data_IF_188766563901
#
_entry.id   IF_188766563901
#
_cell.length_a   1.000
_cell.length_b   1.000
_cell.length_c   1.000
_cell.angle_alpha   90.00
_cell.angle_beta   90.00
_cell.angle_gamma   90.00
#
_symmetry.space_group_name_H-M   'P 1'
#
loop_
_entity.id
_entity.type
_entity.pdbx_description
1 polymer ?
#
# COMPACT_ATOMS: atom_id res chain seq x y z
N UNK A 1 8.07 20.22 7.07
CA UNK A 1 7.70 20.33 9.01
C UNK A 1 7.98 18.51 8.82
N UNK A 2 8.49 18.01 9.81
CA UNK A 2 8.66 16.54 9.77
C UNK A 2 6.94 16.08 10.56
N UNK A 3 6.43 15.12 9.61
CA UNK A 3 5.56 14.29 10.25
C UNK A 3 5.62 13.13 10.83
N UNK A 4 4.83 14.25 12.14
CA UNK A 4 4.92 13.15 13.30
C UNK A 4 3.38 12.70 13.43
N UNK A 5 3.06 11.44 13.15
CA UNK A 5 1.68 11.04 13.04
C UNK A 5 1.81 10.52 14.51
N UNK A 6 0.36 11.32 14.52
CA UNK A 6 -0.21 11.78 15.75
C UNK A 6 -0.94 9.80 15.54
N UNK A 7 -0.96 9.16 16.91
CA UNK A 7 -1.61 8.22 17.17
C UNK A 7 -2.54 6.97 16.09
N UNK A 8 -3.13 7.54 15.14
CA UNK A 8 -4.53 7.33 14.24
C UNK A 8 -3.62 7.49 12.61
N UNK A 9 -2.59 7.10 12.67
CA UNK A 9 -1.86 7.52 11.35
C UNK A 9 -2.45 8.34 10.86
N UNK A 10 -2.71 8.54 8.87
CA UNK A 10 -2.79 9.29 7.94
C UNK A 10 -4.12 9.75 8.52
N UNK A 11 -5.36 9.34 8.46
CA UNK A 11 -6.31 9.86 8.55
C UNK A 11 -7.01 9.96 9.85
N UNK A 12 -7.69 11.33 10.19
CA UNK A 12 -8.46 11.54 11.59
C UNK A 12 -8.68 10.83 12.06
N UNK A 13 -9.16 9.34 11.33
CA UNK A 13 -10.73 8.27 12.08
C UNK A 13 -9.44 7.30 12.27
N UNK A 14 -10.18 5.86 13.12
CA UNK A 14 -9.49 4.91 13.01
C UNK A 14 -10.60 4.01 11.85
N UNK A 15 -9.64 3.32 10.72
CA UNK A 15 -9.39 2.43 9.95
C UNK A 15 -8.93 0.89 10.20
N UNK A 16 -9.26 0.14 9.42
CA UNK A 16 -8.30 -1.37 9.58
C UNK A 16 -6.53 -1.40 9.84
N UNK A 17 -6.43 -0.33 9.06
CA UNK A 17 -5.18 -0.35 9.19
C UNK A 17 -4.73 0.42 10.30
N UNK A 18 -4.91 0.98 11.44
CA UNK A 18 -4.66 1.31 12.42
C UNK A 18 -5.38 0.55 13.58
N UNK A 19 -5.99 -0.95 13.36
CA UNK A 19 -6.72 -1.53 14.71
C UNK A 19 -5.54 -2.29 14.66
N UNK A 20 -5.12 -2.34 15.99
CA UNK A 20 -4.20 -3.26 17.04
C UNK A 20 -5.33 -4.57 16.90
N UNK A 21 -4.26 -5.70 16.09
CA UNK A 21 -4.47 -7.31 15.94
C UNK A 21 -3.46 -8.10 16.66
N UNK A 22 -2.94 -7.27 17.84
CA UNK A 22 -2.26 -8.29 18.46
C UNK A 22 -2.17 -9.89 18.78
N UNK A 23 -3.44 -9.24 19.81
CA UNK A 23 -4.53 -10.64 20.41
C UNK A 23 -5.92 -10.94 20.16
N UNK A 24 -5.64 -10.60 18.70
CA UNK A 24 -6.84 -11.70 17.73
C UNK A 24 -6.60 -12.59 17.26
N UNK A 25 -7.05 -13.69 17.23
CA UNK A 25 -7.42 -14.90 17.03
C UNK A 25 -6.57 -15.24 15.11
N UNK A 26 -5.90 -16.03 15.27
CA UNK A 26 -5.31 -16.26 13.84
C UNK A 26 -6.51 -17.27 13.14
N UNK A 27 -6.56 -17.01 11.97
CA UNK A 27 -7.58 -17.78 11.10
C UNK A 27 -7.84 -19.01 10.91
N UNK A 28 -8.69 -19.78 10.75
CA UNK A 28 -9.07 -20.62 10.42
C UNK A 28 -8.34 -21.50 9.31
N UNK A 29 -8.09 -20.51 8.78
CA UNK A 29 -7.72 -20.83 7.41
C UNK A 29 -6.16 -20.33 7.03
N UNK A 30 -5.51 -20.03 7.88
CA UNK A 30 -3.91 -19.26 8.11
C UNK A 30 -2.89 -20.39 7.93
N UNK A 31 -2.64 -21.74 8.13
CA UNK A 31 -2.10 -22.35 7.97
C UNK A 31 -2.16 -22.82 6.32
N UNK A 32 -3.50 -22.91 6.31
CA UNK A 32 -3.28 -23.71 4.68
C UNK A 32 -2.74 -22.20 3.42
N UNK A 33 -3.27 -20.81 4.21
CA UNK A 33 -2.66 -19.95 3.11
C UNK A 33 -1.18 -19.73 3.58
N UNK A 34 -0.74 -20.35 4.68
CA UNK A 34 0.52 -19.63 4.85
C UNK A 34 1.62 -21.17 3.95
N UNK A 35 1.21 -22.18 4.28
CA UNK A 35 1.58 -23.42 3.44
C UNK A 35 1.39 -23.43 1.43
N UNK A 36 0.28 -22.77 1.31
CA UNK A 36 0.32 -22.66 -0.10
C UNK A 36 1.01 -21.48 -0.50
N UNK A 37 1.11 -20.27 -0.05
CA UNK A 37 1.85 -19.06 -0.34
C UNK A 37 3.40 -20.05 -0.69
N UNK A 38 3.77 -20.86 0.60
CA UNK A 38 5.32 -21.20 0.78
C UNK A 38 5.57 -22.41 -1.14
N UNK A 39 4.92 -22.92 -1.09
CA UNK A 39 4.26 -24.08 -2.09
C UNK A 39 4.41 -23.25 -3.43
N UNK A 40 3.94 -22.12 -3.46
CA UNK A 40 4.11 -21.13 -4.49
C UNK A 40 5.12 -20.65 -4.69
N UNK A 41 6.32 -20.33 -3.95
CA UNK A 41 7.64 -20.27 -3.76
C UNK A 41 7.76 -19.24 -2.91
N UNK A 42 6.82 -18.79 -1.95
CA UNK A 42 7.36 -17.81 -1.03
C UNK A 42 6.94 -16.01 -1.78
N UNK A 43 7.66 -15.35 -0.66
CA UNK A 43 7.88 -13.95 -1.50
C UNK A 43 8.17 -14.60 -2.85
N UNK A 44 7.96 -12.61 -3.76
CA UNK A 44 8.85 -12.53 -4.93
C UNK A 44 10.61 -13.24 -4.67
N UNK A 45 10.98 -12.78 -5.56
CA UNK A 45 12.28 -12.38 -6.06
C UNK A 45 12.96 -13.97 -5.42
N UNK A 46 12.93 -15.03 -5.83
CA UNK A 46 13.52 -15.92 -4.88
C UNK A 46 13.05 -16.35 -3.24
N UNK A 47 12.02 -16.31 -2.97
CA UNK A 47 11.44 -16.16 -1.65
C UNK A 47 12.19 -15.18 -0.66
N UNK A 48 12.79 -14.18 -0.76
CA UNK A 48 13.38 -13.28 -0.18
C UNK A 48 12.14 -12.09 0.34
N UNK A 49 11.95 -12.00 1.42
CA UNK A 49 11.37 -10.68 2.03
C UNK A 49 11.99 -9.28 1.82
N UNK A 50 12.14 -8.51 0.42
CA UNK A 50 12.33 -7.62 -0.09
C UNK A 50 11.77 -6.65 0.56
N UNK A 51 12.37 -5.51 0.60
CA UNK A 51 11.65 -4.02 0.78
C UNK A 51 11.76 -3.20 -0.43
N UNK A 52 10.68 -2.34 -0.52
CA UNK A 52 10.95 -1.46 -1.83
C UNK A 52 10.54 0.45 -1.38
N UNK A 53 11.57 0.97 -0.82
CA UNK A 53 11.48 2.81 -0.62
C UNK A 53 11.64 3.26 -2.10
N UNK A 54 10.48 3.07 -3.29
CA UNK A 54 10.59 3.96 -4.59
C UNK A 54 9.54 4.70 -4.30
N UNK A 55 7.87 4.76 -3.41
CA UNK A 55 7.24 5.30 -3.10
C UNK A 55 7.24 6.77 -2.81
N UNK A 56 7.29 7.94 -3.35
CA UNK A 56 7.24 9.05 -2.56
C UNK A 56 5.88 9.79 -2.05
N UNK A 57 6.22 10.83 -0.72
CA UNK A 57 4.96 10.87 -0.50
C UNK A 57 5.12 12.51 -0.70
N UNK A 58 4.38 13.54 -1.61
CA UNK A 58 4.65 14.50 -1.20
C UNK A 58 3.59 15.18 -0.63
N UNK A 59 4.27 16.09 0.36
CA UNK A 59 3.53 17.27 1.42
C UNK A 59 3.53 18.21 0.33
N UNK A 60 1.68 18.92 0.74
CA UNK A 60 1.49 20.34 -0.06
C UNK A 60 0.90 21.41 0.68
N UNK A 61 0.72 22.74 0.38
CA UNK A 61 0.04 23.37 1.72
C UNK A 61 -1.47 24.06 1.62
N UNK A 62 -1.73 22.76 0.42
CA UNK A 62 -2.64 23.61 -0.79
C UNK A 62 -2.39 24.56 -1.90
N UNK A 63 -1.10 25.21 -2.09
CA UNK A 63 -0.36 25.95 -2.91
C UNK A 63 -0.20 25.78 -4.26
N UNK A 64 0.44 24.16 -4.44
CA UNK A 64 -0.03 23.73 -5.43
C UNK A 64 -1.08 23.69 -6.61
N UNK A 65 -0.53 24.06 -7.75
CA UNK A 65 -1.26 24.52 -8.86
C UNK A 65 -1.92 22.85 -9.45
N UNK A 66 -3.30 23.19 -9.25
CA UNK A 66 -3.87 21.71 -9.91
C UNK A 66 -4.02 21.77 -11.01
N UNK A 67 -4.08 20.42 -11.96
CA UNK A 67 -4.02 20.22 -13.30
C UNK A 67 -4.93 19.12 -13.81
N UNK A 68 -5.75 19.65 -14.34
CA UNK A 68 -6.32 18.31 -15.19
C UNK A 68 -5.36 17.52 -16.02
N UNK A 69 -5.97 16.08 -15.83
CA UNK A 69 -4.96 15.07 -16.98
C UNK A 69 -5.85 14.34 -18.54
N UNK A 70 -5.09 13.74 -18.66
CA UNK A 70 -6.06 12.77 -19.90
C UNK A 70 -5.31 11.21 -19.47
N UNK A 71 -6.58 10.99 -19.26
CA UNK A 71 -7.36 9.14 -19.40
C UNK A 71 -6.00 8.30 -19.76
N UNK A 72 -5.37 7.46 -19.30
CA UNK A 72 -4.72 6.20 -20.68
C UNK A 72 -5.98 5.27 -20.38
N UNK A 73 -5.67 4.60 -21.48
CA UNK A 73 -6.81 3.41 -22.21
C UNK A 73 -6.71 2.44 -21.02
N UNK A 74 -6.48 2.15 -20.12
CA UNK A 74 -6.35 1.54 -18.81
C UNK A 74 -6.77 1.70 -17.77
N UNK A 75 -7.83 3.32 -17.84
CA UNK A 75 -8.19 4.05 -16.66
C UNK A 75 -9.61 3.65 -16.61
N UNK A 76 -9.60 2.97 -15.45
CA UNK A 76 -10.74 2.34 -14.74
C UNK A 76 -12.00 3.57 -14.50
N UNK A 77 -13.08 2.95 -14.85
CA UNK A 77 -14.00 4.28 -14.21
C UNK A 77 -15.27 2.86 -14.48
N UNK A 78 -16.33 3.37 -13.64
CA UNK A 78 -16.37 4.52 -12.48
C UNK A 78 -15.04 4.36 -11.07
N UNK A 79 -14.76 3.47 -10.92
CA UNK A 79 -13.45 3.47 -10.07
C UNK A 79 -12.48 4.75 -10.06
N UNK A 80 -11.86 5.57 -10.66
CA UNK A 80 -10.85 6.46 -10.50
C UNK A 80 -11.88 8.11 -10.75
N UNK A 81 -11.19 8.74 -9.73
CA UNK A 81 -11.67 9.69 -9.89
C UNK A 81 -11.60 10.95 -11.21
N UNK A 82 -11.83 11.79 -11.84
CA UNK A 82 -11.67 12.18 -12.82
C UNK A 82 -11.76 13.94 -12.53
N UNK A 83 -10.65 14.22 -11.47
CA UNK A 83 -10.98 15.67 -10.82
C UNK A 83 -9.33 16.30 -10.91
N UNK A 84 -8.79 17.65 -11.18
CA UNK A 84 -7.66 18.55 -11.22
C UNK A 84 -6.79 17.41 -10.20
N UNK A 85 -5.58 17.62 -10.65
CA UNK A 85 -4.50 17.09 -9.39
C UNK A 85 -3.45 18.25 -8.60
N UNK A 86 -3.45 18.03 -7.96
CA UNK A 86 -2.23 18.95 -7.27
C UNK A 86 -1.02 18.35 -7.83
N UNK A 87 -0.04 19.35 -8.55
CA UNK A 87 1.24 19.01 -8.81
C UNK A 87 2.10 20.11 -8.42
N UNK A 88 2.75 19.33 -6.86
CA UNK A 88 3.62 20.55 -6.38
C UNK A 88 5.13 20.74 -7.12
N UNK A 89 5.51 22.40 -7.28
CA UNK A 89 6.39 22.52 -8.25
C UNK A 89 7.67 21.91 -7.96
N UNK A 90 8.35 21.17 -6.91
CA UNK A 90 9.04 20.02 -6.77
C UNK A 90 8.42 18.78 -6.24
N UNK A 91 9.13 17.83 -6.82
CA UNK A 91 8.62 16.41 -6.72
C UNK A 91 9.14 15.68 -8.04
N UNK A 92 8.61 14.01 -7.88
CA UNK A 92 8.76 13.13 -8.34
C UNK A 92 7.70 12.02 -8.34
N UNK A 93 7.30 11.43 -9.52
CA UNK A 93 6.43 10.33 -9.17
C UNK A 93 7.49 9.10 -8.91
N UNK A 94 7.20 7.87 -8.57
CA UNK A 94 7.79 6.61 -7.80
C UNK A 94 8.83 6.36 -9.00
N UNK A 95 9.85 6.09 -8.11
CA UNK A 95 10.76 4.99 -9.17
C UNK A 95 11.68 6.50 -10.23
N UNK A 96 11.28 7.79 -10.13
CA UNK A 96 11.78 8.64 -11.14
C UNK A 96 12.58 9.98 -10.15
N UNK A 97 13.03 10.81 -10.71
CA UNK A 97 13.95 11.91 -10.53
C UNK A 97 12.96 13.09 -10.50
N UNK A 98 11.86 13.17 -11.71
CA UNK A 98 10.55 14.33 -11.68
C UNK A 98 9.54 13.36 -12.41
N UNK A 99 9.14 14.41 -12.66
CA UNK A 99 6.77 13.71 -13.07
C UNK A 99 6.91 13.11 -14.06
N UNK A 100 8.24 13.05 -15.22
CA UNK A 100 7.97 12.23 -16.46
C UNK A 100 8.19 10.66 -15.87
N UNK A 101 7.16 9.67 -16.44
CA UNK A 101 7.34 7.98 -16.03
C UNK A 101 8.20 7.70 -17.16
N UNK A 102 9.46 6.79 -16.83
CA UNK A 102 10.33 7.25 -18.03
C UNK A 102 10.75 5.22 -18.11
N UNK A 103 10.13 4.73 -17.29
CA UNK A 103 10.25 3.35 -16.97
C UNK A 103 8.90 2.77 -17.23
N UNK A 104 9.05 1.48 -17.07
CA UNK A 104 7.74 0.30 -16.95
C UNK A 104 7.18 0.62 -15.53
N UNK A 105 7.26 1.09 -14.95
CA UNK A 105 7.05 1.28 -13.34
C UNK A 105 5.67 1.61 -13.07
N UNK A 106 4.93 1.52 -12.20
CA UNK A 106 3.55 1.84 -11.45
C UNK A 106 3.42 3.68 -11.48
N UNK A 107 4.76 4.01 -11.38
CA UNK A 107 5.19 5.49 -11.51
C UNK A 107 3.63 6.24 -10.41
N UNK A 108 3.61 6.05 -9.34
CA UNK A 108 2.65 6.44 -8.49
C UNK A 108 2.97 8.38 -7.70
N UNK A 109 2.20 8.95 -8.49
CA UNK A 109 2.26 9.85 -7.90
C UNK A 109 1.28 10.65 -6.94
N UNK A 110 1.84 11.10 -5.36
CA UNK A 110 1.29 10.78 -4.45
C UNK A 110 1.41 12.51 -3.37
N UNK A 111 -0.05 12.78 -3.24
CA UNK A 111 0.44 14.73 -2.70
C UNK A 111 -0.77 14.38 -1.44
N UNK A 112 -0.19 14.65 -0.24
CA UNK A 112 -0.99 15.01 0.75
C UNK A 112 -1.46 16.22 1.05
N UNK A 113 -2.49 16.85 1.37
CA UNK A 113 -2.95 18.21 1.73
C UNK A 113 -3.37 18.54 3.18
N UNK A 114 -2.29 18.14 4.26
CA UNK A 114 -2.99 17.94 5.55
C UNK A 114 -3.76 18.67 5.80
N UNK A 115 -4.06 20.21 6.03
CA UNK A 115 -4.72 20.98 6.20
C UNK A 115 -6.25 21.24 5.43
N UNK A 116 -6.06 20.53 4.23
CA UNK A 116 -7.57 20.65 3.53
C UNK A 116 -8.11 19.16 3.76
N UNK A 117 -7.46 18.51 4.37
CA UNK A 117 -7.69 16.88 4.83
C UNK A 117 -7.63 16.17 3.41
N UNK A 118 -7.11 16.14 2.74
CA UNK A 118 -6.84 15.74 1.33
C UNK A 118 -5.98 14.80 1.33
N UNK A 119 -5.86 13.31 0.18
CA UNK A 119 -5.21 12.38 -0.09
C UNK A 119 -5.57 12.04 -1.43
N UNK A 120 -4.30 12.78 -2.38
CA UNK A 120 -4.49 12.53 -3.36
C UNK A 120 -3.37 11.58 -3.79
N UNK A 121 -4.29 10.53 -4.92
CA UNK A 121 -3.07 9.23 -5.33
C UNK A 121 -3.19 8.69 -6.45
N UNK A 122 -2.52 8.85 -7.53
CA UNK A 122 -2.76 8.41 -8.32
C UNK A 122 -1.61 7.38 -9.37
N UNK A 123 -2.11 6.47 -10.05
CA UNK A 123 -1.35 5.47 -10.62
C UNK A 123 -1.01 5.64 -12.31
N UNK A 124 -0.02 5.25 -12.71
CA UNK A 124 0.67 5.47 -13.80
C UNK A 124 0.51 7.05 -14.14
N UNK A 125 1.53 7.87 -13.28
CA UNK A 125 1.00 9.19 -13.75
C UNK A 125 2.07 9.51 -14.58
N UNK A 126 2.13 10.34 -15.56
CA UNK A 126 3.12 11.01 -16.64
C UNK A 126 2.71 12.51 -17.00
N UNK A 127 4.18 13.07 -16.14
CA UNK A 127 4.12 14.37 -16.90
C UNK A 127 5.39 14.93 -17.45
N UNK A 128 5.21 15.10 -18.82
CA UNK A 128 5.82 15.45 -19.72
C UNK A 128 5.83 17.34 -20.58
N UNK A 129 5.11 17.73 -19.73
CA UNK A 129 4.92 19.01 -20.06
C UNK A 129 3.79 19.85 -19.32
N UNK A 130 3.30 21.02 -19.58
CA UNK A 130 2.54 21.68 -19.34
C UNK A 130 1.00 21.72 -19.67
N UNK A 131 0.66 21.36 -21.29
CA UNK A 131 -0.43 20.70 -21.68
C UNK A 131 -1.28 19.38 -20.69
N UNK A 132 -2.67 19.76 -20.93
CA UNK A 132 -3.63 18.57 -20.78
C UNK A 132 -2.78 17.19 -21.03
N UNK A 133 -2.80 17.26 -22.56
CA UNK A 133 -2.34 16.04 -23.08
C UNK A 133 -0.89 15.76 -22.48
N UNK A 134 -0.10 16.29 -21.82
CA UNK A 134 1.03 16.03 -21.46
C UNK A 134 1.18 15.71 -19.61
N UNK A 135 -0.17 15.19 -20.00
CA UNK A 135 -0.33 14.90 -18.26
C UNK A 135 -1.40 13.74 -18.18
N UNK A 136 -0.89 12.53 -18.15
CA UNK A 136 -1.47 11.05 -18.11
C UNK A 136 -1.33 10.60 -16.75
N UNK A 137 -2.92 9.81 -16.96
CA UNK A 137 -2.94 8.84 -15.32
C UNK A 137 -3.47 7.61 -15.92
N UNK A 138 -3.47 6.34 -15.21
CA UNK A 138 -4.47 4.73 -15.41
C UNK A 138 -5.33 5.02 -14.21
N UNK A 139 -5.21 5.41 -13.17
CA UNK A 139 -5.96 5.99 -12.01
C UNK A 139 -5.90 7.03 -10.98
N UNK A 140 -6.50 8.07 -10.44
CA UNK A 140 -6.69 8.72 -9.81
C UNK A 140 -7.55 8.75 -8.45
N UNK A 141 -7.38 8.38 -7.09
CA UNK A 141 -7.95 8.35 -6.64
C UNK A 141 -7.88 9.40 -4.89
N UNK A 142 -8.77 9.82 -4.54
CA UNK A 142 -9.18 11.16 -3.62
C UNK A 142 -9.54 10.61 -2.39
N UNK A 143 -9.12 10.91 -1.35
CA UNK A 143 -9.27 10.29 -0.20
C UNK A 143 -9.45 11.87 0.75
N UNK A 144 -11.10 11.58 1.58
CA UNK A 144 -11.01 12.64 2.38
C UNK A 144 -10.43 12.19 4.03
N UNK A 145 -9.47 12.47 4.53
CA UNK A 145 -8.51 12.36 5.66
C UNK A 145 -9.61 12.53 6.68
N UNK A 146 -10.51 13.21 6.77
CA UNK A 146 -11.79 13.45 8.16
C UNK A 146 -12.52 12.24 7.92
N UNK A 147 -12.78 11.95 6.76
CA UNK A 147 -14.14 10.72 6.25
C UNK A 147 -13.86 9.81 7.38
N UNK A 148 -14.45 8.97 7.75
CA UNK A 148 -14.69 7.52 8.44
C UNK A 148 -14.94 6.65 7.42
N UNK A 149 -14.22 6.25 6.68
CA UNK A 149 -14.84 4.75 5.43
C UNK A 149 -14.98 3.48 6.20
N UNK A 150 -16.26 3.09 5.50
CA UNK A 150 -17.10 1.73 6.28
C UNK A 150 -15.71 0.83 5.08
N UNK A 151 -16.76 -0.52 5.62
CA UNK A 151 -15.79 -1.61 5.14
C UNK A 151 -15.51 -1.75 3.70
N UNK A 152 -16.32 -1.03 2.73
CA UNK A 152 -16.19 -1.20 1.56
C UNK A 152 -15.77 0.11 0.83
N UNK A 153 -14.60 1.38 1.96
CA UNK A 153 -13.82 1.89 1.39
C UNK A 153 -14.63 2.75 -0.11
N UNK A 154 -13.84 3.22 -0.96
CA UNK A 154 -14.66 4.05 -1.87
C UNK A 154 -16.04 3.30 -2.21
N UNK A 155 -16.18 2.09 -2.63
CA UNK A 155 -17.43 1.59 -2.80
C UNK A 155 -17.05 -0.19 -3.48
N UNK A 156 -17.63 -1.06 -3.58
CA UNK A 156 -17.85 -2.08 -3.38
C UNK A 156 -17.26 -2.70 -4.99
N UNK A 157 -16.43 -3.59 -5.48
CA UNK A 157 -15.51 -3.70 -6.57
C UNK A 157 -14.82 -2.49 -7.00
N UNK A 158 -14.43 -1.39 -6.41
CA UNK A 158 -14.08 -0.32 -6.72
C UNK A 158 -12.46 -0.57 -6.54
N UNK A 159 -11.41 -0.34 -7.60
CA UNK A 159 -10.15 0.35 -7.12
C UNK A 159 -9.58 1.19 -6.86
N UNK A 160 -8.88 1.53 -7.30
CA UNK A 160 -8.00 3.28 -6.60
C UNK A 160 -7.30 2.84 -6.97
N UNK A 161 -5.70 4.12 -7.37
CA UNK A 161 -4.49 3.83 -7.29
C UNK A 161 -3.95 2.65 -6.68
N UNK A 162 -4.25 1.91 -5.72
CA UNK A 162 -3.67 0.12 -5.42
C UNK A 162 -5.01 -0.52 -5.78
N UNK A 163 -4.21 -2.21 -6.14
CA UNK A 163 -5.28 -3.23 -6.62
C UNK A 163 -6.01 -3.05 -5.89
N UNK A 164 -6.02 -3.56 -4.93
CA UNK A 164 -7.15 -3.84 -3.95
C UNK A 164 -7.98 -2.96 -3.21
N UNK A 165 -7.74 -1.42 -4.08
CA UNK A 165 -9.03 -0.73 -3.63
C UNK A 165 -8.76 -0.19 -2.20
N UNK A 166 -7.21 -0.25 -1.82
CA UNK A 166 -6.97 0.85 -0.38
C UNK A 166 -6.24 1.82 -0.91
N UNK A 167 -6.19 2.94 0.16
CA UNK A 167 -5.26 4.34 0.33
C UNK A 167 -4.18 3.73 0.52
N UNK A 168 -3.29 3.99 0.03
CA UNK A 168 -1.30 2.82 -0.40
C UNK A 168 -1.70 3.30 0.37
N UNK A 169 -0.55 5.07 0.72
CA UNK A 169 -0.57 5.87 1.66
C UNK A 169 -0.63 5.94 2.97
N UNK A 170 -1.56 5.54 3.62
CA UNK A 170 -1.85 4.94 4.79
C UNK A 170 -1.32 3.58 4.84
N UNK A 171 -0.49 3.13 4.65
CA UNK A 171 0.06 1.72 4.94
C UNK A 171 1.42 1.68 4.40
N UNK A 172 2.38 2.93 3.90
CA UNK A 172 3.27 3.09 3.84
C UNK A 172 4.29 3.57 5.36
N UNK A 173 5.16 2.83 5.56
CA UNK A 173 5.81 3.28 7.10
C UNK A 173 6.94 4.35 6.29
N UNK A 174 7.26 5.23 6.94
CA UNK A 174 7.81 6.55 6.65
C UNK A 174 9.35 5.90 7.74
N UNK A 175 10.39 6.94 7.08
CA UNK A 175 11.52 6.56 7.88
C UNK A 175 11.55 7.52 9.37
N UNK A 176 10.64 8.47 8.93
CA UNK A 176 10.09 9.05 10.31
C UNK A 176 9.78 8.88 11.47
N UNK A 177 8.68 7.98 11.12
CA UNK A 177 7.70 7.16 11.70
C UNK A 177 9.09 6.05 12.54
N UNK A 178 9.52 5.23 11.75
CA UNK A 178 11.17 4.57 12.28
C UNK A 178 11.88 5.15 13.23
N UNK A 179 12.04 6.27 12.49
CA UNK A 179 12.82 7.54 13.68
C UNK A 179 12.61 7.81 14.96
N UNK A 180 11.56 7.84 15.07
CA UNK A 180 10.06 7.93 16.35
C UNK A 180 10.23 6.86 17.12
N UNK A 181 10.78 6.03 16.51
CA UNK A 181 10.85 4.44 17.17
C UNK A 181 9.25 3.85 17.23
N UNK A 182 8.45 4.29 16.29
CA UNK A 182 6.72 3.69 16.18
C UNK A 182 6.31 4.04 15.24
N UNK A 183 5.35 2.90 14.43
CA UNK A 183 4.77 2.90 13.58
C UNK A 183 3.58 2.43 13.44
N UNK A 184 2.55 3.47 13.60
CA UNK A 184 1.31 3.32 14.11
C UNK A 184 0.17 2.89 13.55
N UNK A 185 0.62 1.68 12.41
CA UNK A 185 -0.56 1.32 11.52
C UNK A 185 0.16 -0.09 10.52
N UNK A 186 -1.17 -0.83 10.14
CA UNK A 186 -0.81 -1.83 9.43
C UNK A 186 0.40 -1.56 8.15
N UNK A 187 1.21 -2.42 7.36
CA UNK A 187 2.20 -2.37 6.36
C UNK A 187 1.37 -2.60 5.32
N UNK A 188 1.93 -2.05 3.59
CA UNK A 188 1.76 -2.97 2.78
C UNK A 188 2.63 -3.58 2.38
N UNK A 189 1.82 -4.92 2.05
CA UNK A 189 2.64 -6.01 0.84
C UNK A 189 2.29 -5.85 -0.35
N UNK A 190 3.34 -6.87 -1.11
CA UNK A 190 2.71 -7.21 -2.34
C UNK A 190 3.41 -8.86 -2.54
N UNK A 191 3.14 -9.71 -3.56
CA UNK A 191 3.01 -10.82 -4.03
C UNK A 191 2.85 -10.55 -5.71
N UNK A 192 4.08 -11.95 -6.44
CA UNK A 192 3.35 -12.03 -7.96
C UNK A 192 1.87 -12.44 -7.98
N UNK A 193 1.34 -11.93 -9.13
CA UNK A 193 0.22 -12.38 -9.35
C UNK A 193 0.16 -14.15 -9.38
N UNK A 194 0.99 -14.64 -9.94
CA UNK A 194 1.01 -16.34 -9.46
C UNK A 194 0.59 -16.83 -8.07
N UNK A 195 0.49 -15.52 -7.41
CA UNK A 195 0.97 -16.14 -5.65
C UNK A 195 -0.43 -15.64 -5.21
N UNK A 196 -1.17 -15.42 -5.98
CA UNK A 196 -2.19 -14.41 -5.28
C UNK A 196 -3.58 -14.95 -5.88
N UNK A 197 -4.62 -15.33 -4.75
CA UNK A 197 -5.64 -16.09 -5.36
C UNK A 197 -6.60 -15.58 -6.46
N UNK A 198 -6.98 -16.16 -7.42
CA UNK A 198 -6.94 -15.81 -8.63
C UNK A 198 -8.44 -15.03 -8.65
N UNK A 199 -8.67 -13.49 -8.56
CA UNK A 199 -9.92 -13.09 -8.88
C UNK A 199 -10.43 -13.31 -7.08
N UNK A 200 -9.98 -13.38 -6.43
CA UNK A 200 -10.56 -12.99 -5.09
C UNK A 200 -10.14 -11.84 -4.07
N UNK A 201 -11.32 -11.42 -3.53
CA UNK A 201 -10.79 -10.47 -2.53
C UNK A 201 -11.56 -10.60 -1.38
N UNK A 202 -10.98 -10.12 -0.20
CA UNK A 202 -11.35 -9.81 1.10
C UNK A 202 -10.90 -8.55 2.22
N UNK A 203 -12.29 -8.27 2.78
CA UNK A 203 -12.28 -6.90 3.27
C UNK A 203 -11.35 -6.86 4.31
N UNK A 204 -10.41 -5.41 4.26
CA UNK A 204 -10.81 -3.93 3.74
C UNK A 204 -10.90 -4.17 2.34
N UNK A 205 -9.93 -5.20 1.69
CA UNK A 205 -9.95 -4.47 0.18
C UNK A 205 -11.25 -4.59 -0.38
N UNK A 206 -11.40 -4.00 -1.77
CA UNK A 206 -12.70 -3.91 -2.48
C UNK A 206 -12.49 -4.15 -3.87
N UNK A 207 -11.36 -5.01 -4.33
CA UNK A 207 -11.07 -5.26 -5.66
C UNK A 207 -10.04 -6.35 -5.58
N UNK A 208 -10.70 -6.55 -7.03
CA UNK A 208 -9.06 -7.47 -7.09
C UNK A 208 -8.55 -7.78 -8.73
N UNK A 209 -7.91 -8.00 -9.53
CA UNK A 209 -7.19 -7.90 -10.65
C UNK A 209 -7.49 -9.09 -11.51
N UNK A 210 -7.19 -8.24 -13.09
CA UNK A 210 -7.42 -9.96 -13.83
C UNK A 210 -6.13 -10.76 -13.78
N UNK A 211 -5.27 -10.16 -13.86
CA UNK A 211 -3.42 -10.80 -13.92
C UNK A 211 -3.28 -11.84 -12.39
N UNK A 212 -4.10 -12.04 -11.68
CA UNK A 212 -4.49 -12.81 -10.14
C UNK A 212 -4.53 -14.03 -10.51
N UNK A 213 -3.50 -15.54 -10.29
CA UNK A 213 -3.81 -16.61 -11.42
C UNK A 213 -3.65 -17.59 -9.78
N UNK A 214 -3.36 -17.09 -9.09
CA UNK A 214 -3.04 -18.41 -7.66
C UNK A 214 -4.01 -18.92 -6.99
N UNK A 215 -3.36 -20.47 -6.67
CA UNK A 215 -4.53 -21.25 -6.39
C UNK A 215 -5.83 -21.43 -5.14
N UNK A 216 -6.57 -21.83 -4.75
CA UNK A 216 -7.10 -21.66 -3.58
C UNK A 216 -6.54 -21.58 -2.34
N UNK A 217 -4.82 -22.43 -2.33
CA UNK A 217 -4.89 -22.04 -0.94
C UNK A 217 -3.41 -21.23 -1.03
N UNK A 218 -3.48 -19.99 -1.99
CA UNK A 218 -3.02 -18.63 -1.92
C UNK A 218 -3.83 -17.36 -1.59
N UNK A 219 -2.98 -16.52 -0.50
CA UNK A 219 -3.50 -15.37 0.04
C UNK A 219 -4.77 -14.39 -1.34
N UNK A 220 -6.05 -14.08 -0.93
CA UNK A 220 -6.50 -13.70 -1.85
C UNK A 220 -5.95 -11.66 -1.21
N UNK A 221 -6.39 -10.95 -2.09
CA UNK A 221 -5.96 -9.73 -2.13
C UNK A 221 -7.50 -8.81 -0.64
N UNK A 222 -6.39 -7.84 0.25
CA UNK A 222 -7.13 -7.89 1.56
C UNK A 222 -6.72 -8.63 2.42
N UNK A 223 -6.19 -9.68 2.50
CA UNK A 223 -6.25 -10.53 3.35
C UNK A 223 -4.61 -9.89 4.51
N UNK A 224 -5.26 -9.95 5.43
CA UNK A 224 -4.36 -9.50 6.83
C UNK A 224 -2.92 -10.52 7.05
N UNK A 225 -1.82 -10.19 7.35
CA UNK A 225 -0.58 -11.60 7.89
C UNK A 225 -0.06 -10.33 8.61
N UNK A 226 0.14 -11.04 9.95
CA UNK A 226 0.37 -10.46 11.14
C UNK A 226 2.03 -11.36 11.56
N UNK A 227 3.17 -10.57 11.92
CA UNK A 227 4.27 -11.35 12.41
C UNK A 227 3.93 -12.19 13.58
N UNK A 228 4.18 -13.27 13.69
CA UNK A 228 4.01 -14.20 15.30
C UNK A 228 4.89 -13.58 16.72
N UNK A 229 3.73 -13.30 17.73
CA UNK A 229 4.81 -12.91 18.77
C UNK A 229 5.93 -12.95 19.02
N UNK A 230 5.98 -14.33 19.16
CA UNK A 230 7.85 -15.37 19.14
C UNK A 230 8.66 -15.19 18.56
N UNK A 231 8.01 -14.83 17.18
CA UNK A 231 9.31 -13.98 16.45
C UNK A 231 10.79 -13.72 17.02
N UNK A 232 11.68 -13.62 16.99
CA UNK A 232 13.10 -13.08 17.52
C UNK A 232 13.45 -12.01 16.50
N UNK A 233 13.07 -11.07 17.35
CA UNK A 233 13.53 -9.43 16.21
C UNK A 233 14.83 -9.13 16.54
N UNK A 234 16.13 -9.97 17.78
CA UNK A 234 16.94 -9.67 18.53
C UNK A 234 18.80 -9.32 17.29
N UNK A 235 18.42 -10.19 16.27
CA UNK A 235 19.07 -9.94 14.86
C UNK A 235 18.60 -8.81 13.92
N UNK A 236 17.30 -8.10 13.45
CA UNK A 236 17.34 -7.17 13.31
C UNK A 236 17.92 -5.92 13.76
N UNK A 237 18.25 -4.97 12.95
CA UNK A 237 18.84 -3.42 12.68
C UNK A 237 17.29 -2.90 13.58
N UNK A 238 18.06 -1.64 14.31
CA UNK A 238 17.07 -0.54 15.56
C UNK A 238 15.48 -0.69 14.21
N UNK A 239 15.82 0.14 13.39
CA UNK A 239 14.69 0.15 12.01
C UNK A 239 13.77 -1.17 12.10
N UNK A 240 14.40 -2.00 11.41
CA UNK A 240 14.25 -3.14 11.47
C UNK A 240 12.88 -3.76 12.69
N UNK A 241 13.44 -3.57 14.06
CA UNK A 241 12.68 -4.27 15.14
C UNK A 241 11.49 -3.06 15.12
N UNK A 242 11.77 -1.82 14.50
CA UNK A 242 10.26 -0.87 14.94
C UNK A 242 9.42 -1.60 13.84
N UNK A 243 10.16 -1.83 12.34
CA UNK A 243 8.88 -2.41 11.26
C UNK A 243 8.45 -3.88 11.83
N UNK A 244 9.21 -4.49 12.41
CA UNK A 244 8.52 -6.16 13.07
C UNK A 244 7.77 -5.78 14.14
N UNK A 245 7.78 -5.14 15.10
CA UNK A 245 6.75 -4.40 15.70
C UNK A 245 5.51 -3.67 15.43
N UNK A 246 5.23 -3.50 14.18
CA UNK A 246 4.05 -2.93 13.71
C UNK A 246 3.75 -3.99 12.83
N UNK A 247 4.47 -5.04 12.54
CA UNK A 247 3.80 -6.06 12.09
C UNK A 247 3.16 -7.23 13.15
N UNK A 248 3.86 -7.42 14.26
CA UNK A 248 3.56 -8.07 15.11
C UNK A 248 1.85 -6.98 15.97
N UNK A 249 1.83 -5.88 15.28
CA UNK A 249 1.10 -5.14 16.32
C UNK A 249 -0.02 -5.14 15.62
N UNK A 250 0.41 -5.02 13.81
CA UNK A 250 -1.07 -4.22 13.23
C UNK A 250 -0.79 -5.34 12.34
N UNK A 251 0.38 -5.95 11.62
CA UNK A 251 0.07 -6.65 10.67
C UNK A 251 0.18 -6.07 9.26
N UNK A 252 0.24 -6.45 8.25
CA UNK A 252 0.49 -6.12 7.15
C UNK A 252 -0.95 -7.08 6.17
N UNK A 253 -1.43 -5.55 4.79
CA UNK A 253 -2.40 -5.90 3.98
C UNK A 253 -1.09 -6.24 2.66
N UNK A 254 -2.35 -7.61 2.12
CA UNK A 254 -1.82 -7.68 0.83
C UNK A 254 -2.35 -6.95 -0.16
N UNK A 255 -2.48 -5.98 -0.94
CA UNK A 255 -3.17 -5.00 -1.65
C UNK A 255 -2.78 -4.99 -2.99
N UNK A 256 -1.50 -5.24 -3.28
CA UNK A 256 -1.01 -5.49 -5.25
C UNK A 256 -0.04 -6.40 -5.38
N UNK A 257 -0.07 -6.80 -6.64
CA UNK A 257 0.64 -7.53 -7.36
C UNK A 257 2.20 -6.86 -7.30
N UNK A 258 3.19 -7.71 -7.37
CA UNK A 258 4.81 -7.73 -7.48
C UNK A 258 5.65 -7.98 -6.79
N UNK A 259 7.10 -8.14 -7.24
CA UNK A 259 7.97 -8.99 -6.62
C UNK A 259 8.51 -8.72 -5.50
N UNK A 260 8.29 -7.32 -4.77
CA UNK A 260 8.67 -6.85 -3.75
C UNK A 260 8.02 -6.90 -2.88
N UNK A 261 8.27 -7.89 -1.59
CA UNK A 261 7.19 -7.93 -0.56
C UNK A 261 6.60 -6.81 0.43
N UNK A 262 7.66 -5.92 0.89
CA UNK A 262 7.11 -5.10 1.57
C UNK A 262 7.21 -3.77 0.87
N UNK A 263 6.15 -2.94 0.74
CA UNK A 263 6.47 -1.26 0.03
C UNK A 263 6.46 -0.73 1.36
N UNK A 264 7.57 0.63 1.38
CA UNK A 264 7.70 1.55 2.48
C UNK A 264 7.90 3.27 1.65
N UNK A 265 7.65 3.74 2.27
CA UNK A 265 8.05 5.37 1.87
C UNK A 265 9.08 5.48 1.51
N UNK A 266 9.57 6.41 0.40
CA UNK A 266 10.53 6.94 0.00
C UNK A 266 11.27 7.83 1.16
N UNK A 267 12.38 8.28 1.33
CA UNK A 267 12.81 8.74 2.25
C UNK A 267 13.35 10.52 2.14
N UNK A 268 13.32 10.50 0.14
CA UNK A 268 14.27 11.18 -0.36
C UNK A 268 13.62 12.81 0.26
N UNK A 269 12.23 12.88 1.10
CA UNK A 269 11.81 14.07 1.35
C UNK A 269 11.94 14.33 2.89
N UNK A 270 11.75 12.64 3.31
CA UNK A 270 11.68 12.65 5.06
C UNK A 270 13.13 13.32 5.75
N UNK A 271 12.81 13.73 6.99
CA UNK A 271 13.50 14.17 8.00
C UNK A 271 14.84 13.11 7.75
N UNK A 272 14.54 11.75 8.42
CA UNK A 272 15.20 11.06 8.95
C UNK A 272 15.71 10.23 7.42
N UNK A 273 16.33 9.43 7.54
CA UNK A 273 16.98 8.56 6.35
C UNK A 273 17.01 7.05 6.76
N UNK A 274 16.49 5.95 5.69
CA UNK A 274 16.07 5.18 5.94
C UNK A 274 17.19 4.47 6.37
N UNK A 275 18.74 4.82 5.99
CA UNK A 275 20.42 3.98 6.00
C UNK A 275 19.88 4.72 8.22
N UNK A 276 19.72 6.07 8.53
CA UNK A 276 20.18 6.41 9.36
C UNK A 276 19.45 5.57 11.03
N UNK A 277 18.32 4.91 10.07
CA UNK A 277 17.78 4.09 11.77
C UNK A 277 17.98 2.77 11.08
N UNK A 278 19.00 2.28 10.47
CA UNK A 278 19.74 0.91 10.19
C UNK A 278 18.98 0.22 9.14
N UNK A 279 17.84 0.70 7.82
CA UNK A 279 17.15 -0.14 7.24
C UNK A 279 18.09 0.58 5.70
N UNK A 280 19.43 -0.29 5.70
CA UNK A 280 20.35 0.34 4.71
C UNK A 280 20.24 -0.55 3.22
N UNK A 281 19.28 -1.04 2.97
CA UNK A 281 19.24 -1.85 1.54
C UNK A 281 18.07 -2.19 1.33
N UNK A 282 17.55 -2.98 0.70
CA UNK A 282 16.36 -3.99 0.34
C UNK A 282 16.10 -5.29 0.84
N UNK A 283 17.16 -5.71 1.72
CA UNK A 283 17.44 -7.08 2.16
C UNK A 283 17.23 -7.17 4.17
N UNK A 284 16.92 -5.40 4.28
CA UNK A 284 17.16 -5.49 6.14
C UNK A 284 16.36 -6.24 6.90
N UNK A 285 15.29 -6.69 5.87
CA UNK A 285 14.44 -7.88 6.89
C UNK A 285 14.39 -8.97 6.30
N UNK A 286 15.55 -9.60 5.16
CA UNK A 286 15.30 -10.69 4.25
C UNK A 286 15.31 -11.65 5.22
N UNK A 287 15.80 -11.91 7.07
CA UNK A 287 15.50 -12.90 7.65
C UNK A 287 13.83 -13.54 7.97
N UNK A 288 12.91 -12.30 7.82
CA UNK A 288 11.53 -12.79 7.59
C UNK A 288 10.59 -13.80 6.77
N UNK A 289 10.12 -15.04 7.17
CA UNK A 289 10.11 -15.76 6.14
C UNK A 289 8.29 -16.01 6.32
N UNK A 290 8.17 -16.49 5.32
CA UNK A 290 6.46 -16.66 5.23
C UNK A 290 5.88 -17.52 6.16
N UNK A 291 6.75 -18.35 7.06
CA UNK A 291 5.84 -19.83 7.79
C UNK A 291 6.42 -18.79 9.43
N UNK A 292 7.06 -17.20 9.38
CA UNK A 292 7.21 -16.23 10.45
C UNK A 292 5.37 -15.79 11.02
N UNK A 293 5.01 -15.70 9.98
CA UNK A 293 3.69 -15.26 9.79
C UNK A 293 2.19 -16.32 10.18
N UNK A 294 1.11 -15.49 10.15
CA UNK A 294 0.10 -16.14 10.15
C UNK A 294 -1.25 -15.17 9.91
N UNK A 295 -2.06 -15.21 9.25
CA UNK A 295 -2.96 -14.86 8.82
C UNK A 295 -4.09 -14.27 10.47
N UNK A 296 -4.56 -13.39 10.09
CA UNK A 296 -5.75 -12.57 11.04
C UNK A 296 -7.02 -12.96 10.39
N UNK A 297 -7.95 -13.40 10.88
CA UNK A 297 -9.46 -13.13 10.48
C UNK A 297 -9.91 -12.59 9.59
N UNK A 298 -10.06 -12.61 8.82
CA UNK A 298 -10.82 -11.47 7.77
C UNK A 298 -12.90 -12.21 7.38
N UNK A 299 -13.08 -11.03 6.53
CA UNK A 299 -14.48 -11.14 6.29
C UNK A 299 -14.83 -12.54 5.25
N UNK A 300 -15.83 -12.51 5.01
CA UNK A 300 -16.10 -12.89 3.74
C UNK A 300 -15.63 -13.09 2.20
N UNK A 301 -15.15 -13.44 1.41
CA UNK A 301 -14.46 -13.69 0.52
C UNK A 301 -15.39 -13.61 -0.75
N UNK A 302 -15.29 -12.82 -1.72
CA UNK A 302 -15.78 -12.02 -2.55
C UNK A 302 -15.15 -12.28 -3.76
N UNK A 303 -15.81 -13.05 -4.88
CA UNK A 303 -15.52 -13.28 -5.96
C UNK A 303 -15.26 -12.04 -7.07
N UNK A 304 -14.65 -11.34 -7.44
CA UNK A 304 -14.81 -10.02 -8.74
C UNK A 304 -14.36 -10.56 -9.69
N UNK A 305 -14.39 -11.86 -10.09
CA UNK A 305 -14.46 -12.01 -11.74
C UNK A 305 -16.31 -12.68 -12.33
N UNK A 306 -16.96 -12.61 -10.81
CA UNK A 306 -18.28 -12.81 -10.93
C UNK A 306 -18.97 -11.09 -11.15
N UNK A 307 -18.58 -10.45 -10.47
CA UNK A 307 -19.00 -8.95 -10.02
C UNK A 307 -17.65 -7.94 -10.37
N UNK A 308 -17.69 -7.68 -11.26
CA UNK A 308 -16.77 -6.57 -11.47
C UNK A 308 -16.73 -5.09 -11.62
N UNK A 309 -18.51 -4.82 -11.07
CA UNK A 309 -18.75 -3.78 -11.24
C UNK A 309 -18.59 -2.91 -10.08
N UNK A 310 -17.67 -1.78 -10.33
CA UNK A 310 -17.78 -0.50 -9.30
C UNK A 310 -18.85 -0.03 -8.43
N UNK A 311 -19.75 -0.15 -7.38
CA UNK A 311 -20.54 0.60 -6.91
C UNK A 311 -19.66 1.40 -6.04
N UNK A 312 -20.20 3.05 -6.35
CA UNK A 312 -19.13 3.64 -5.85
C UNK A 312 -19.63 4.13 -4.14
N UNK A 313 -19.63 4.45 -2.81
CA UNK A 313 -19.99 4.60 -2.10
C UNK A 313 -20.61 6.34 -2.35
N UNK A 314 -21.64 6.87 -1.49
CA UNK A 314 -21.73 8.78 -2.02
C UNK A 314 -20.72 9.21 -1.13
#
# INVERSE_FOLDING_TARGET
MPIVPTGSGLFDRPHPWTTDVSALAKAATSDTIIAGLMAAGGWGQGNVFLTDASILILEDDGSAATRAFTRTADFYSPDCDNVPFPVPATGAVEGETGYACTGNGDCHLIVVQRAQKRLFEMWRANITGTSVAQFRAGCAAVWDLAKQYGPTLRGKGCSSADAGGFPLTAMLATSDEVAAGRVGHALRFILPNERIRDGIYVPPATHSTGPTSGGPATPPYGVRFRLRADFDTSGLSQGGRVLAQALKTYGMFLSDGGNIALTIASDRYSTAKWSSVGVTNNRSLSSLQVADFQVVDYGTETNWKADTDCVRNP
#
